data_IF_554899460530
#
_entry.id   IF_554899460530
#
_cell.length_a   1.000
_cell.length_b   1.000
_cell.length_c   1.000
_cell.angle_alpha   90.00
_cell.angle_beta   90.00
_cell.angle_gamma   90.00
#
_symmetry.space_group_name_H-M   'P 1'
#
loop_
_entity.id
_entity.type
_entity.pdbx_description
1 polymer ?
2 non-polymer ?
3 non-polymer ?
4 water ?
#
# COMPACT_ATOMS: atom_id res chain seq x y z
N UNK A 4 -4.30 29.89 8.83
CA UNK A 4 -3.38 28.80 8.33
C UNK A 4 -4.15 27.83 7.44
N UNK A 5 -3.93 27.82 6.10
CA UNK A 5 -4.76 27.03 5.18
C UNK A 5 -4.52 25.51 5.31
N UNK A 6 -5.57 24.71 5.13
CA UNK A 6 -5.48 23.23 5.18
C UNK A 6 -4.81 22.76 3.90
N UNK A 7 -3.89 21.78 3.94
CA UNK A 7 -3.21 21.37 2.72
C UNK A 7 -4.13 20.63 1.76
N UNK A 8 -3.81 20.68 0.47
CA UNK A 8 -4.48 19.93 -0.62
C UNK A 8 -3.61 18.73 -1.00
N UNK A 9 -2.33 18.78 -0.62
CA UNK A 9 -1.33 17.73 -0.92
C UNK A 9 -0.33 17.64 0.23
N UNK A 10 0.14 16.42 0.51
CA UNK A 10 1.24 16.18 1.50
C UNK A 10 2.28 15.28 0.82
N UNK A 11 3.48 15.23 1.37
CA UNK A 11 4.51 14.27 0.91
C UNK A 11 4.69 13.23 2.01
N UNK A 12 4.80 11.98 1.57
CA UNK A 12 4.90 10.81 2.48
C UNK A 12 6.21 10.12 2.11
N UNK A 13 7.04 9.85 3.11
CA UNK A 13 8.25 9.01 3.02
C UNK A 13 7.89 7.61 3.51
N UNK A 14 8.19 6.60 2.71
CA UNK A 14 8.06 5.16 3.07
C UNK A 14 9.47 4.58 3.06
N UNK A 15 9.89 3.98 4.17
CA UNK A 15 11.17 3.27 4.24
C UNK A 15 10.92 1.83 4.60
N UNK A 16 11.61 0.90 3.96
CA UNK A 16 11.63 -0.53 4.38
C UNK A 16 13.09 -0.97 4.47
N UNK A 17 13.42 -1.56 5.61
CA UNK A 17 14.77 -2.09 5.85
C UNK A 17 14.68 -3.36 6.68
N UNK A 18 15.19 -4.48 6.14
CA UNK A 18 15.47 -5.70 6.91
C UNK A 18 16.88 -5.48 7.47
N UNK A 19 16.95 -5.31 8.79
CA UNK A 19 18.17 -4.94 9.55
C UNK A 19 19.09 -6.15 9.81
N UNK A 20 18.66 -7.37 9.46
CA UNK A 20 19.47 -8.58 9.66
C UNK A 20 19.91 -8.77 11.12
N UNK A 21 19.05 -8.35 12.05
CA UNK A 21 19.22 -8.57 13.51
C UNK A 21 20.45 -7.83 14.04
N UNK A 22 20.95 -6.82 13.32
CA UNK A 22 22.16 -6.05 13.71
C UNK A 22 21.74 -4.62 13.96
N UNK A 23 22.38 -3.95 14.93
CA UNK A 23 22.09 -2.54 15.15
C UNK A 23 22.52 -1.74 13.92
N UNK A 24 21.92 -0.56 13.69
CA UNK A 24 22.28 0.25 12.53
C UNK A 24 23.62 0.95 12.76
N UNK A 25 24.24 1.52 11.71
CA UNK A 25 25.40 2.38 11.90
C UNK A 25 24.97 3.75 12.47
N UNK A 26 25.93 4.60 12.83
CA UNK A 26 25.62 5.85 13.58
C UNK A 26 24.86 6.83 12.68
N UNK A 27 25.09 6.79 11.37
CA UNK A 27 24.42 7.70 10.40
C UNK A 27 23.58 6.89 9.41
N UNK A 28 22.28 7.19 9.33
CA UNK A 28 21.36 6.53 8.37
C UNK A 28 20.56 7.62 7.62
N UNK A 29 21.02 8.86 7.66
CA UNK A 29 20.31 10.02 7.06
C UNK A 29 20.07 9.88 5.54
N UNK A 30 20.96 9.17 4.83
CA UNK A 30 20.86 8.90 3.38
C UNK A 30 19.51 8.24 3.05
N UNK A 31 19.04 7.36 3.93
CA UNK A 31 17.75 6.69 3.77
C UNK A 31 16.62 7.73 3.71
N UNK A 32 16.55 8.62 4.70
CA UNK A 32 15.44 9.59 4.86
C UNK A 32 15.54 10.69 3.79
N UNK A 33 16.70 10.81 3.17
CA UNK A 33 16.98 11.83 2.10
C UNK A 33 16.80 11.20 0.71
N UNK A 34 16.49 9.92 0.60
CA UNK A 34 16.26 9.26 -0.71
C UNK A 34 17.52 9.41 -1.59
N UNK A 35 18.68 9.09 -1.02
CA UNK A 35 20.00 9.17 -1.68
C UNK A 35 20.55 7.75 -1.88
N UNK A 36 21.14 7.50 -3.04
CA UNK A 36 21.83 6.23 -3.33
C UNK A 36 21.56 5.89 -4.78
N UNK A 37 20.98 4.70 -5.00
CA UNK A 37 20.67 4.16 -6.35
C UNK A 37 19.18 4.32 -6.64
N UNK A 38 18.84 4.37 -7.94
CA UNK A 38 17.44 4.35 -8.39
C UNK A 38 16.96 5.73 -8.70
N UNK A 39 15.67 5.97 -8.46
CA UNK A 39 15.01 7.29 -8.62
C UNK A 39 15.20 8.04 -7.30
N UNK A 40 16.17 8.95 -7.25
CA UNK A 40 16.59 9.65 -6.02
C UNK A 40 16.01 11.05 -5.96
N UNK A 41 16.03 11.62 -4.79
CA UNK A 41 15.49 12.97 -4.51
C UNK A 41 16.57 14.04 -4.79
N UNK A 42 16.13 15.19 -5.32
CA UNK A 42 17.02 16.31 -5.66
C UNK A 42 17.68 16.86 -4.38
N UNK A 43 18.97 17.14 -4.45
CA UNK A 43 19.76 17.74 -3.33
C UNK A 43 19.05 19.00 -2.80
N UNK A 44 18.42 19.79 -3.68
CA UNK A 44 17.82 21.09 -3.32
C UNK A 44 16.64 20.86 -2.35
N UNK A 45 16.17 19.61 -2.16
CA UNK A 45 15.03 19.32 -1.26
C UNK A 45 15.48 18.81 0.11
N UNK A 46 16.78 18.68 0.34
CA UNK A 46 17.30 17.94 1.51
C UNK A 46 16.83 18.56 2.82
N UNK A 47 16.64 19.89 2.89
CA UNK A 47 16.19 20.50 4.17
C UNK A 47 14.66 20.46 4.32
N UNK A 48 13.95 20.11 3.25
CA UNK A 48 12.46 20.15 3.26
C UNK A 48 11.95 18.87 3.92
N UNK A 49 11.25 18.95 5.05
CA UNK A 49 10.72 17.73 5.67
C UNK A 49 9.57 17.18 4.85
N UNK A 50 9.45 15.86 4.79
CA UNK A 50 8.19 15.20 4.43
C UNK A 50 7.19 15.48 5.55
N UNK A 51 5.91 15.43 5.22
CA UNK A 51 4.81 15.66 6.18
C UNK A 51 4.72 14.46 7.12
N UNK A 52 4.85 13.27 6.53
CA UNK A 52 4.68 11.97 7.25
C UNK A 52 5.84 11.08 6.83
N UNK A 53 6.50 10.45 7.81
CA UNK A 53 7.55 9.41 7.60
C UNK A 53 7.03 8.08 8.16
N UNK A 54 6.96 7.06 7.33
CA UNK A 54 6.52 5.69 7.73
C UNK A 54 7.71 4.78 7.56
N UNK A 55 8.20 4.20 8.65
CA UNK A 55 9.46 3.40 8.69
C UNK A 55 9.11 1.95 9.02
N UNK A 56 9.28 1.05 8.05
CA UNK A 56 9.03 -0.38 8.23
C UNK A 56 10.35 -1.08 8.41
N UNK A 57 10.53 -1.84 9.48
CA UNK A 57 11.73 -2.70 9.64
C UNK A 57 11.36 -4.16 9.78
N UNK A 58 12.31 -5.02 9.44
CA UNK A 58 12.20 -6.48 9.62
C UNK A 58 13.52 -6.95 10.21
N UNK A 59 13.48 -8.03 10.97
CA UNK A 59 14.68 -8.53 11.70
C UNK A 59 15.27 -7.36 12.50
N UNK A 60 14.41 -6.56 13.14
CA UNK A 60 14.82 -5.35 13.90
C UNK A 60 15.21 -5.80 15.32
N UNK A 61 16.49 -5.66 15.71
CA UNK A 61 16.96 -6.11 17.02
C UNK A 61 16.72 -5.07 18.13
N UNK A 62 16.20 -3.90 17.78
CA UNK A 62 16.18 -2.74 18.71
C UNK A 62 14.87 -2.79 19.52
N UNK A 63 14.88 -2.19 20.70
CA UNK A 63 13.63 -1.85 21.44
C UNK A 63 12.94 -0.73 20.66
N UNK A 64 11.64 -0.57 20.88
CA UNK A 64 10.87 0.54 20.30
C UNK A 64 11.55 1.83 20.73
N UNK A 65 11.95 1.91 21.99
CA UNK A 65 12.59 3.13 22.51
C UNK A 65 13.89 3.41 21.74
N UNK A 66 14.78 2.41 21.61
CA UNK A 66 16.08 2.57 20.91
C UNK A 66 15.86 3.09 19.50
N UNK A 67 14.90 2.50 18.77
CA UNK A 67 14.65 2.88 17.36
C UNK A 67 14.01 4.27 17.27
N UNK A 68 13.02 4.59 18.11
CA UNK A 68 12.45 5.95 18.15
C UNK A 68 13.53 7.03 18.38
N UNK A 69 14.45 6.77 19.30
CA UNK A 69 15.61 7.68 19.59
C UNK A 69 16.39 7.94 18.30
N UNK A 70 16.80 6.87 17.61
CA UNK A 70 17.60 6.96 16.35
C UNK A 70 16.78 7.70 15.29
N UNK A 71 15.52 7.33 15.09
CA UNK A 71 14.71 7.94 14.01
C UNK A 71 14.50 9.42 14.28
N UNK A 72 13.99 9.79 15.46
CA UNK A 72 13.68 11.20 15.76
C UNK A 72 14.91 12.09 15.66
N UNK A 73 16.05 11.63 16.20
CA UNK A 73 17.36 12.33 16.13
C UNK A 73 17.76 12.54 14.66
N UNK A 74 17.71 11.48 13.86
CA UNK A 74 18.11 11.49 12.43
C UNK A 74 17.29 12.57 11.69
N UNK A 75 15.98 12.60 11.88
CA UNK A 75 15.11 13.59 11.20
C UNK A 75 15.38 15.00 11.73
N UNK A 76 15.56 15.15 13.04
CA UNK A 76 15.91 16.46 13.62
C UNK A 76 17.21 17.01 12.98
N UNK A 77 18.22 16.15 12.83
CA UNK A 77 19.52 16.56 12.26
C UNK A 77 19.30 17.03 10.82
N UNK A 78 18.49 16.31 10.06
CA UNK A 78 18.25 16.61 8.62
C UNK A 78 17.45 17.91 8.47
N UNK A 79 16.36 18.05 9.22
CA UNK A 79 15.29 19.02 8.92
C UNK A 79 15.22 20.13 9.96
N UNK A 80 15.86 19.93 11.11
CA UNK A 80 15.75 20.83 12.30
C UNK A 80 14.33 20.80 12.86
N UNK A 81 13.54 19.78 12.52
CA UNK A 81 12.13 19.63 13.02
C UNK A 81 12.10 18.45 13.99
N UNK A 82 11.38 18.61 15.10
CA UNK A 82 11.19 17.54 16.10
C UNK A 82 9.85 16.87 15.79
N UNK A 83 9.90 15.64 15.27
CA UNK A 83 8.68 14.94 14.78
C UNK A 83 7.86 14.40 15.94
N UNK A 84 6.54 14.38 15.77
CA UNK A 84 5.60 13.73 16.72
C UNK A 84 5.47 12.27 16.35
N UNK A 85 5.34 11.40 17.34
CA UNK A 85 5.09 9.97 17.12
C UNK A 85 3.60 9.75 16.96
N UNK A 86 3.15 9.37 15.75
CA UNK A 86 1.74 9.06 15.44
C UNK A 86 1.41 7.69 15.99
N UNK A 87 2.27 6.72 15.68
CA UNK A 87 2.04 5.31 16.03
C UNK A 87 3.33 4.50 15.93
N UNK A 88 3.40 3.44 16.71
CA UNK A 88 4.47 2.42 16.60
C UNK A 88 3.84 1.09 16.97
N UNK A 89 4.18 0.05 16.22
CA UNK A 89 3.65 -1.30 16.46
C UNK A 89 4.68 -2.33 16.02
N UNK A 90 4.94 -3.29 16.88
CA UNK A 90 5.94 -4.34 16.66
C UNK A 90 5.27 -5.70 16.83
N UNK A 91 5.48 -6.61 15.87
CA UNK A 91 5.15 -8.04 15.99
C UNK A 91 6.50 -8.75 15.88
N UNK A 92 6.95 -9.37 16.96
CA UNK A 92 8.27 -10.05 16.98
C UNK A 92 9.35 -9.06 16.59
N UNK A 93 9.95 -9.19 15.40
CA UNK A 93 11.05 -8.33 14.93
C UNK A 93 10.60 -7.54 13.71
N UNK A 94 9.26 -7.45 13.53
CA UNK A 94 8.63 -6.64 12.45
C UNK A 94 8.03 -5.37 13.05
N UNK A 95 8.42 -4.20 12.56
CA UNK A 95 8.05 -2.94 13.22
C UNK A 95 7.62 -1.89 12.21
N UNK A 96 6.61 -1.13 12.58
CA UNK A 96 6.22 0.07 11.82
C UNK A 96 6.22 1.26 12.78
N UNK A 97 6.82 2.36 12.32
CA UNK A 97 6.83 3.67 13.02
C UNK A 97 6.25 4.74 12.07
N UNK A 98 5.28 5.51 12.57
CA UNK A 98 4.74 6.69 11.84
C UNK A 98 5.07 7.96 12.63
N UNK A 99 5.79 8.87 11.97
CA UNK A 99 6.16 10.19 12.52
C UNK A 99 5.53 11.27 11.63
N UNK A 100 5.17 12.40 12.23
CA UNK A 100 4.56 13.52 11.46
C UNK A 100 5.08 14.84 11.98
N UNK A 101 5.12 15.85 11.09
CA UNK A 101 5.39 17.27 11.44
C UNK A 101 4.50 17.65 12.63
N UNK A 102 5.00 18.46 13.59
CA UNK A 102 4.14 18.95 14.66
C UNK A 102 2.89 19.70 14.21
N UNK A 103 2.98 20.40 13.09
CA UNK A 103 1.81 21.18 12.59
C UNK A 103 0.68 20.22 12.22
N UNK A 104 0.93 18.92 12.06
CA UNK A 104 -0.10 17.93 11.65
C UNK A 104 -0.73 17.21 12.84
N UNK A 105 -0.24 17.46 14.05
CA UNK A 105 -0.70 16.72 15.26
C UNK A 105 -2.23 16.71 15.37
N UNK A 106 -2.85 17.87 15.15
CA UNK A 106 -4.30 18.09 15.38
C UNK A 106 -5.07 17.90 14.05
N UNK A 107 -4.39 17.39 13.01
CA UNK A 107 -5.03 16.98 11.73
C UNK A 107 -5.17 15.45 11.71
N UNK A 108 -4.49 14.78 12.62
CA UNK A 108 -4.39 13.29 12.68
C UNK A 108 -5.28 12.76 13.81
N UNK A 109 -6.13 11.78 13.50
CA UNK A 109 -7.08 11.16 14.44
C UNK A 109 -7.37 9.73 14.00
N UNK A 110 -8.12 8.98 14.80
CA UNK A 110 -8.57 7.61 14.45
C UNK A 110 -7.37 6.71 14.13
N UNK A 111 -6.36 6.78 14.98
CA UNK A 111 -5.15 5.95 14.81
C UNK A 111 -5.50 4.51 15.18
N UNK A 112 -5.24 3.58 14.26
CA UNK A 112 -5.39 2.12 14.46
C UNK A 112 -4.05 1.43 14.19
N UNK A 113 -3.76 0.37 14.94
CA UNK A 113 -2.56 -0.48 14.74
C UNK A 113 -3.06 -1.91 14.83
N UNK A 114 -2.41 -2.78 14.11
CA UNK A 114 -2.74 -4.22 14.16
C UNK A 114 -1.57 -4.99 13.59
N UNK A 115 -1.63 -6.29 13.77
CA UNK A 115 -0.65 -7.24 13.20
C UNK A 115 -1.40 -8.49 12.76
N UNK A 116 -0.80 -9.22 11.84
CA UNK A 116 -1.23 -10.57 11.41
C UNK A 116 -0.01 -11.47 11.45
N UNK A 117 -0.15 -12.63 12.07
CA UNK A 117 0.88 -13.69 12.05
C UNK A 117 0.54 -14.67 10.92
N UNK A 118 1.47 -14.93 10.01
CA UNK A 118 1.22 -15.83 8.85
C UNK A 118 1.76 -17.23 9.17
N UNK A 119 1.24 -18.25 8.49
CA UNK A 119 1.70 -19.65 8.64
C UNK A 119 0.95 -20.40 9.74
N UNK A 120 1.15 -21.72 9.81
CA UNK A 120 0.50 -22.64 10.79
C UNK A 120 1.57 -23.61 11.31
N UNK A 121 1.71 -23.73 12.64
CA UNK A 121 2.56 -24.71 13.37
C UNK A 121 4.05 -24.45 13.07
N UNK A 122 4.66 -25.23 12.16
CA UNK A 122 6.02 -25.03 11.58
C UNK A 122 6.24 -23.55 11.20
N UNK A 123 5.32 -23.02 10.39
CA UNK A 123 5.46 -21.75 9.62
C UNK A 123 4.86 -20.57 10.41
N UNK A 124 4.20 -20.81 11.55
CA UNK A 124 3.87 -19.74 12.55
C UNK A 124 5.06 -19.61 13.50
N UNK A 125 5.78 -18.50 13.41
CA UNK A 125 6.97 -18.28 14.23
C UNK A 125 7.51 -16.87 14.07
N UNK A 126 7.77 -16.43 12.84
CA UNK A 126 8.40 -15.09 12.74
C UNK A 126 7.97 -14.18 11.57
N UNK A 127 7.10 -14.67 10.68
CA UNK A 127 6.65 -13.94 9.47
C UNK A 127 5.25 -13.35 9.73
N UNK A 128 4.95 -12.21 9.11
CA UNK A 128 3.64 -11.59 9.21
C UNK A 128 3.72 -10.14 8.85
N UNK A 129 2.81 -9.36 9.41
CA UNK A 129 2.72 -7.93 9.03
C UNK A 129 2.28 -7.12 10.23
N UNK A 130 2.71 -5.87 10.22
CA UNK A 130 2.14 -4.85 11.12
C UNK A 130 1.55 -3.74 10.27
N UNK A 131 0.57 -3.03 10.80
CA UNK A 131 -0.02 -1.89 10.10
C UNK A 131 -0.48 -0.77 11.00
N UNK A 132 -0.60 0.39 10.38
CA UNK A 132 -1.15 1.61 11.01
C UNK A 132 -2.12 2.23 10.02
N UNK A 133 -3.24 2.71 10.54
CA UNK A 133 -4.09 3.64 9.78
C UNK A 133 -4.45 4.85 10.63
N UNK A 134 -4.82 5.94 9.94
CA UNK A 134 -5.38 7.13 10.60
C UNK A 134 -6.05 8.02 9.55
N UNK A 135 -6.77 9.01 10.04
CA UNK A 135 -7.33 10.09 9.23
C UNK A 135 -6.36 11.25 9.27
N UNK A 136 -6.08 11.82 8.11
CA UNK A 136 -5.39 13.10 7.98
C UNK A 136 -6.43 14.06 7.39
N UNK A 137 -7.04 14.89 8.22
CA UNK A 137 -8.19 15.74 7.79
C UNK A 137 -9.23 14.80 7.16
N UNK A 138 -9.71 15.06 5.95
CA UNK A 138 -10.77 14.25 5.34
C UNK A 138 -10.28 13.01 4.61
N UNK A 139 -9.00 12.67 4.71
CA UNK A 139 -8.31 11.62 3.92
C UNK A 139 -7.88 10.48 4.85
N UNK A 140 -8.26 9.26 4.49
CA UNK A 140 -7.87 8.02 5.22
C UNK A 140 -6.57 7.46 4.61
N UNK A 141 -5.59 7.17 5.48
CA UNK A 141 -4.26 6.63 5.10
C UNK A 141 -4.03 5.29 5.83
N UNK A 142 -3.63 4.26 5.10
CA UNK A 142 -3.20 2.95 5.63
C UNK A 142 -1.80 2.61 5.21
N UNK A 143 -1.09 1.88 6.07
CA UNK A 143 0.34 1.52 5.90
C UNK A 143 0.51 0.12 6.41
N UNK A 144 1.10 -0.73 5.57
CA UNK A 144 1.33 -2.15 5.93
C UNK A 144 2.80 -2.46 5.71
N UNK A 145 3.46 -2.94 6.75
CA UNK A 145 4.84 -3.45 6.68
C UNK A 145 4.78 -4.97 6.84
N UNK A 146 5.12 -5.73 5.81
CA UNK A 146 5.06 -7.22 5.88
C UNK A 146 6.45 -7.82 5.66
N UNK A 147 6.77 -8.84 6.44
CA UNK A 147 7.91 -9.75 6.23
C UNK A 147 7.33 -11.09 5.77
N UNK A 148 7.40 -11.36 4.49
CA UNK A 148 6.74 -12.57 3.93
C UNK A 148 7.74 -13.73 3.95
N UNK A 149 7.24 -14.91 3.65
CA UNK A 149 8.00 -16.17 3.63
C UNK A 149 9.24 -16.00 2.73
N UNK A 150 10.38 -16.51 3.17
CA UNK A 150 11.66 -16.46 2.43
C UNK A 150 11.79 -17.70 1.54
N UNK A 151 12.71 -17.65 0.59
CA UNK A 151 13.10 -18.81 -0.22
C UNK A 151 12.63 -18.61 -1.63
N UNK A 152 13.51 -18.83 -2.60
CA UNK A 152 13.18 -18.72 -4.03
C UNK A 152 12.00 -19.63 -4.44
N UNK A 153 11.85 -20.76 -3.75
CA UNK A 153 10.91 -21.85 -4.12
C UNK A 153 9.49 -21.56 -3.59
N UNK A 154 9.34 -20.52 -2.75
CA UNK A 154 8.08 -20.30 -1.98
C UNK A 154 7.25 -19.10 -2.43
N UNK A 155 7.23 -18.78 -3.73
CA UNK A 155 6.44 -17.59 -4.18
C UNK A 155 4.94 -17.84 -3.88
N UNK A 156 4.47 -19.08 -3.99
CA UNK A 156 3.03 -19.35 -3.70
C UNK A 156 2.71 -19.04 -2.23
N UNK A 157 3.59 -19.46 -1.31
CA UNK A 157 3.48 -19.19 0.14
C UNK A 157 3.41 -17.68 0.36
N UNK A 158 4.27 -16.92 -0.32
CA UNK A 158 4.25 -15.44 -0.22
C UNK A 158 2.87 -14.92 -0.65
N UNK A 159 2.31 -15.47 -1.72
CA UNK A 159 1.01 -14.95 -2.23
C UNK A 159 -0.07 -15.27 -1.16
N UNK A 160 0.03 -16.44 -0.54
CA UNK A 160 -0.88 -16.88 0.55
C UNK A 160 -0.73 -15.94 1.74
N UNK A 161 0.51 -15.58 2.12
CA UNK A 161 0.80 -14.67 3.25
C UNK A 161 0.07 -13.35 2.96
N UNK A 162 0.29 -12.80 1.76
CA UNK A 162 -0.38 -11.56 1.30
C UNK A 162 -1.91 -11.63 1.51
N UNK A 163 -2.55 -12.72 1.05
CA UNK A 163 -4.02 -12.83 1.15
C UNK A 163 -4.44 -12.90 2.62
N UNK A 164 -3.71 -13.65 3.45
CA UNK A 164 -4.01 -13.68 4.93
C UNK A 164 -3.84 -12.29 5.54
N UNK A 165 -2.79 -11.55 5.20
CA UNK A 165 -2.60 -10.18 5.74
C UNK A 165 -3.79 -9.28 5.34
N UNK A 166 -4.11 -9.30 4.04
CA UNK A 166 -5.21 -8.56 3.39
C UNK A 166 -6.51 -8.80 4.17
N UNK A 167 -6.84 -10.07 4.41
CA UNK A 167 -8.11 -10.48 5.05
C UNK A 167 -8.16 -10.10 6.53
N UNK A 168 -7.07 -10.26 7.26
CA UNK A 168 -7.15 -10.31 8.75
C UNK A 168 -6.57 -9.05 9.39
N UNK A 169 -5.91 -8.17 8.64
CA UNK A 169 -5.36 -6.96 9.26
C UNK A 169 -6.53 -5.99 9.46
N UNK A 170 -6.82 -5.63 10.71
CA UNK A 170 -8.01 -4.86 11.14
C UNK A 170 -7.63 -3.40 11.35
N UNK A 171 -7.60 -2.66 10.27
CA UNK A 171 -7.27 -1.21 10.25
C UNK A 171 -8.47 -0.48 9.70
N UNK A 172 -8.54 0.83 9.94
CA UNK A 172 -9.50 1.73 9.30
C UNK A 172 -10.85 1.61 9.96
N UNK A 173 -11.88 2.08 9.28
CA UNK A 173 -13.23 2.28 9.87
C UNK A 173 -13.92 0.90 9.97
N UNK A 174 -14.15 0.37 11.11
CA UNK A 174 -14.79 -0.96 11.32
C UNK A 174 -16.22 -0.97 10.77
N UNK A 175 -16.85 0.19 10.60
CA UNK A 175 -18.23 0.26 10.03
C UNK A 175 -18.20 -0.18 8.55
N UNK A 176 -17.02 -0.14 7.91
CA UNK A 176 -16.84 -0.60 6.51
C UNK A 176 -16.75 -2.12 6.51
N UNK A 177 -17.70 -2.81 7.12
CA UNK A 177 -17.54 -4.23 7.51
C UNK A 177 -17.40 -5.14 6.29
N UNK A 178 -17.98 -4.90 5.09
CA UNK A 178 -17.72 -5.81 3.95
C UNK A 178 -16.34 -5.67 3.29
N UNK A 179 -15.60 -4.64 3.68
CA UNK A 179 -14.36 -4.23 2.98
C UNK A 179 -13.11 -4.58 3.79
N UNK A 180 -12.14 -5.16 3.09
CA UNK A 180 -10.79 -5.40 3.66
C UNK A 180 -9.92 -4.15 3.47
N UNK A 181 -8.67 -4.19 3.94
CA UNK A 181 -7.79 -2.97 3.89
C UNK A 181 -7.59 -2.47 2.45
N UNK A 182 -7.79 -3.29 1.40
CA UNK A 182 -7.53 -2.85 -0.01
C UNK A 182 -8.65 -1.93 -0.52
N UNK A 183 -9.70 -1.71 0.27
CA UNK A 183 -10.79 -0.74 -0.03
C UNK A 183 -11.03 0.29 1.08
N UNK A 184 -10.36 0.21 2.21
CA UNK A 184 -10.73 1.09 3.36
C UNK A 184 -10.07 2.47 3.32
N UNK A 185 -9.08 2.72 2.44
CA UNK A 185 -8.22 3.92 2.53
C UNK A 185 -8.17 4.69 1.20
N UNK A 186 -8.18 6.01 1.30
CA UNK A 186 -7.89 6.89 0.16
C UNK A 186 -6.57 6.45 -0.47
N UNK A 187 -5.55 6.23 0.38
CA UNK A 187 -4.18 5.82 -0.03
C UNK A 187 -3.74 4.69 0.89
N UNK A 188 -3.40 3.55 0.31
CA UNK A 188 -2.85 2.38 1.04
C UNK A 188 -1.43 2.17 0.53
N UNK A 189 -0.46 2.14 1.43
CA UNK A 189 0.96 1.84 1.10
C UNK A 189 1.28 0.49 1.70
N UNK A 190 1.78 -0.45 0.90
CA UNK A 190 2.15 -1.80 1.36
C UNK A 190 3.59 -2.02 0.96
N UNK A 191 4.45 -2.24 1.95
CA UNK A 191 5.91 -2.31 1.79
C UNK A 191 6.42 -3.40 2.73
N UNK A 192 7.68 -3.70 2.59
CA UNK A 192 8.35 -4.67 3.47
C UNK A 192 9.41 -5.49 2.78
N UNK A 193 9.86 -6.51 3.50
CA UNK A 193 10.69 -7.59 2.93
C UNK A 193 9.69 -8.59 2.37
N UNK A 194 9.24 -8.36 1.15
CA UNK A 194 8.20 -9.21 0.53
C UNK A 194 8.85 -10.50 0.04
N UNK A 195 10.18 -10.54 -0.12
CA UNK A 195 10.98 -11.77 -0.25
C UNK A 195 10.78 -12.48 -1.59
N UNK A 196 10.21 -11.79 -2.58
CA UNK A 196 10.17 -12.27 -3.98
C UNK A 196 11.58 -12.20 -4.56
N UNK A 197 11.93 -13.23 -5.32
CA UNK A 197 13.28 -13.47 -5.85
C UNK A 197 13.32 -13.34 -7.36
N UNK A 198 14.54 -13.18 -7.85
CA UNK A 198 14.86 -13.26 -9.29
C UNK A 198 14.99 -14.75 -9.62
N UNK A 199 13.99 -15.28 -10.33
CA UNK A 199 13.88 -16.73 -10.67
C UNK A 199 14.72 -17.02 -11.91
N UNK A 200 16.02 -17.27 -11.69
CA UNK A 200 16.95 -17.71 -12.72
C UNK A 200 17.70 -18.90 -12.14
N UNK A 201 18.30 -19.78 -13.00
CA UNK A 201 19.05 -20.93 -12.48
C UNK A 201 20.20 -20.46 -11.58
N UNK A 202 20.53 -21.26 -10.56
CA UNK A 202 21.52 -20.93 -9.51
C UNK A 202 22.93 -20.88 -10.12
N UNK A 203 23.15 -21.58 -11.23
CA UNK A 203 24.46 -21.58 -11.96
C UNK A 203 24.62 -20.30 -12.80
N UNK A 204 23.58 -19.46 -12.86
CA UNK A 204 23.68 -18.10 -13.46
C UNK A 204 24.07 -17.02 -12.44
N UNK A 205 24.42 -17.37 -11.22
CA UNK A 205 24.69 -16.40 -10.13
C UNK A 205 25.71 -15.36 -10.60
N UNK A 206 26.83 -15.80 -11.16
CA UNK A 206 27.94 -14.87 -11.50
C UNK A 206 27.48 -13.99 -12.66
N UNK A 207 26.70 -14.55 -13.60
CA UNK A 207 26.13 -13.78 -14.73
C UNK A 207 25.24 -12.67 -14.17
N UNK A 208 24.39 -13.00 -13.21
CA UNK A 208 23.48 -12.00 -12.58
C UNK A 208 24.29 -10.85 -11.93
N UNK A 209 25.35 -11.20 -11.20
CA UNK A 209 26.24 -10.22 -10.54
C UNK A 209 26.84 -9.28 -11.59
N UNK A 210 27.34 -9.82 -12.70
CA UNK A 210 27.98 -9.02 -13.76
C UNK A 210 26.93 -8.10 -14.42
N UNK A 211 25.69 -8.57 -14.60
CA UNK A 211 24.59 -7.68 -15.10
C UNK A 211 24.34 -6.54 -14.09
N UNK A 212 24.34 -6.86 -12.78
CA UNK A 212 24.14 -5.82 -11.73
C UNK A 212 25.28 -4.78 -11.80
N UNK A 213 26.54 -5.20 -11.93
CA UNK A 213 27.70 -4.28 -11.98
C UNK A 213 27.62 -3.36 -13.20
N UNK A 214 26.99 -3.78 -14.29
CA UNK A 214 26.79 -2.97 -15.52
C UNK A 214 25.51 -2.12 -15.41
N UNK A 215 24.74 -2.26 -14.32
CA UNK A 215 23.45 -1.55 -14.12
C UNK A 215 22.47 -1.94 -15.21
N UNK A 216 22.51 -3.20 -15.65
CA UNK A 216 21.61 -3.72 -16.70
C UNK A 216 20.58 -4.61 -16.01
N UNK A 217 19.43 -4.06 -15.66
CA UNK A 217 18.44 -4.76 -14.81
C UNK A 217 17.32 -5.41 -15.61
N UNK A 218 17.14 -5.08 -16.90
CA UNK A 218 15.94 -5.49 -17.67
C UNK A 218 15.77 -7.03 -17.67
N UNK A 219 16.82 -7.77 -17.98
CA UNK A 219 16.79 -9.26 -18.06
C UNK A 219 16.61 -9.82 -16.64
N UNK A 220 16.97 -9.08 -15.60
CA UNK A 220 16.75 -9.60 -14.23
C UNK A 220 15.28 -9.36 -13.85
N UNK A 221 14.79 -8.12 -14.05
CA UNK A 221 13.41 -7.74 -13.64
C UNK A 221 12.37 -8.61 -14.40
N UNK A 222 12.68 -9.09 -15.62
CA UNK A 222 11.77 -9.97 -16.41
C UNK A 222 11.60 -11.31 -15.70
N UNK A 223 12.44 -11.61 -14.70
CA UNK A 223 12.37 -12.84 -13.88
C UNK A 223 12.06 -12.56 -12.41
N UNK A 224 11.81 -11.30 -12.06
CA UNK A 224 11.39 -10.96 -10.68
C UNK A 224 10.03 -11.61 -10.40
N UNK A 225 9.92 -12.38 -9.33
CA UNK A 225 8.70 -13.13 -9.00
C UNK A 225 7.55 -12.17 -8.65
N UNK A 226 7.80 -11.01 -8.06
CA UNK A 226 6.69 -10.12 -7.69
C UNK A 226 6.10 -9.54 -8.98
N UNK A 227 6.93 -9.06 -9.89
CA UNK A 227 6.46 -8.53 -11.20
C UNK A 227 5.71 -9.65 -11.96
N UNK A 228 6.23 -10.86 -12.01
CA UNK A 228 5.59 -11.94 -12.84
C UNK A 228 4.29 -12.37 -12.14
N UNK A 229 4.28 -12.54 -10.82
CA UNK A 229 3.07 -12.93 -10.08
C UNK A 229 1.96 -11.86 -10.22
N UNK A 230 2.34 -10.58 -10.12
CA UNK A 230 1.42 -9.42 -10.32
C UNK A 230 0.85 -9.46 -11.74
N UNK A 231 1.70 -9.69 -12.75
CA UNK A 231 1.27 -9.69 -14.17
C UNK A 231 0.26 -10.80 -14.40
N UNK A 232 0.36 -11.92 -13.67
CA UNK A 232 -0.56 -13.07 -13.81
C UNK A 232 -1.71 -12.98 -12.79
N UNK A 233 -1.82 -11.86 -12.06
CA UNK A 233 -2.94 -11.52 -11.15
C UNK A 233 -2.99 -12.53 -10.02
N UNK A 234 -1.82 -12.98 -9.57
CA UNK A 234 -1.73 -13.96 -8.45
C UNK A 234 -1.61 -13.23 -7.12
N UNK A 235 -1.24 -11.94 -7.13
CA UNK A 235 -0.89 -11.20 -5.90
C UNK A 235 -0.93 -9.72 -6.22
N UNK A 236 -1.22 -8.89 -5.21
CA UNK A 236 -1.22 -7.40 -5.27
C UNK A 236 -2.04 -6.92 -6.48
N UNK A 237 -3.20 -7.51 -6.72
CA UNK A 237 -4.11 -7.03 -7.79
C UNK A 237 -4.52 -5.58 -7.48
N UNK A 238 -4.37 -4.70 -8.46
CA UNK A 238 -4.81 -3.28 -8.49
C UNK A 238 -3.86 -2.39 -7.68
N UNK A 239 -2.71 -2.93 -7.26
CA UNK A 239 -1.58 -2.15 -6.68
C UNK A 239 -0.63 -1.66 -7.75
N UNK A 240 0.04 -0.52 -7.48
CA UNK A 240 1.06 0.09 -8.35
C UNK A 240 2.44 -0.07 -7.70
N UNK A 241 3.50 -0.06 -8.51
CA UNK A 241 4.88 -0.04 -8.02
C UNK A 241 5.60 0.81 -9.05
N UNK A 242 6.47 1.69 -8.58
CA UNK A 242 7.35 2.54 -9.43
C UNK A 242 8.37 1.61 -10.11
N UNK A 243 8.82 1.99 -11.32
CA UNK A 243 9.84 1.22 -12.05
C UNK A 243 11.08 1.10 -11.17
N UNK A 244 11.64 -0.09 -11.12
CA UNK A 244 12.87 -0.37 -10.34
C UNK A 244 14.10 -0.05 -11.19
N UNK A 245 14.92 0.88 -10.69
CA UNK A 245 16.14 1.38 -11.39
C UNK A 245 17.34 1.29 -10.44
N UNK A 246 17.24 0.53 -9.36
CA UNK A 246 18.34 0.32 -8.37
C UNK A 246 18.77 -1.14 -8.36
N UNK A 247 19.98 -1.45 -7.90
CA UNK A 247 20.47 -2.84 -7.87
C UNK A 247 19.63 -3.64 -6.89
N UNK A 248 19.55 -4.97 -7.07
CA UNK A 248 18.97 -5.85 -6.05
C UNK A 248 19.47 -5.51 -4.65
N UNK A 249 18.57 -5.56 -3.65
CA UNK A 249 18.85 -5.07 -2.29
C UNK A 249 19.26 -6.21 -1.37
N UNK A 250 19.38 -7.42 -1.88
CA UNK A 250 19.64 -8.67 -1.12
C UNK A 250 20.35 -9.63 -2.08
N UNK A 251 21.26 -10.49 -1.63
CA UNK A 251 21.81 -10.61 -0.30
C UNK A 251 23.28 -10.20 -0.34
N UNK A 252 23.64 -9.22 0.48
CA UNK A 252 25.00 -8.64 0.52
C UNK A 252 25.80 -9.24 1.67
N UNK A 253 27.11 -9.34 1.46
CA UNK A 253 28.09 -9.45 2.57
C UNK A 253 27.95 -8.16 3.40
N UNK A 254 27.94 -8.30 4.71
CA UNK A 254 27.85 -7.13 5.63
C UNK A 254 29.15 -6.32 5.59
N UNK A 255 29.03 -5.01 5.82
CA UNK A 255 30.16 -4.04 6.02
C UNK A 255 30.77 -3.63 4.69
N UNK A 256 30.27 -4.11 3.55
CA UNK A 256 30.61 -3.55 2.23
C UNK A 256 29.32 -3.56 1.40
N UNK A 257 29.27 -2.94 0.21
CA UNK A 257 28.19 -3.26 -0.78
C UNK A 257 28.81 -3.84 -2.03
N UNK A 258 30.07 -4.30 -1.95
CA UNK A 258 30.86 -4.67 -3.14
C UNK A 258 30.59 -6.12 -3.50
N UNK A 259 29.87 -6.84 -2.62
CA UNK A 259 29.77 -8.30 -2.76
C UNK A 259 28.34 -8.78 -2.45
N UNK A 260 27.80 -9.55 -3.38
CA UNK A 260 26.59 -10.35 -3.13
C UNK A 260 27.03 -11.69 -2.54
N UNK A 261 26.44 -12.09 -1.41
CA UNK A 261 26.65 -13.41 -0.77
C UNK A 261 25.47 -14.32 -1.13
N UNK A 262 25.62 -15.07 -2.21
CA UNK A 262 24.51 -15.88 -2.78
C UNK A 262 24.62 -17.40 -2.54
N UNK A 263 25.81 -17.87 -2.17
CA UNK A 263 26.15 -19.32 -2.06
C UNK A 263 25.40 -19.93 -0.88
N UNK A 264 25.00 -21.20 -1.01
CA UNK A 264 24.29 -21.94 0.05
C UNK A 264 25.28 -22.20 1.18
N UNK A 265 24.81 -22.03 2.41
CA UNK A 265 25.57 -22.16 3.67
C UNK A 265 24.65 -22.82 4.70
N UNK A 266 25.21 -23.42 5.74
CA UNK A 266 24.39 -23.91 6.88
C UNK A 266 23.44 -22.81 7.34
N UNK A 267 23.94 -21.57 7.46
CA UNK A 267 23.19 -20.40 7.98
C UNK A 267 21.97 -20.08 7.07
N UNK A 268 21.98 -20.48 5.80
CA UNK A 268 20.82 -20.26 4.89
C UNK A 268 19.93 -21.50 4.77
N UNK A 269 20.11 -22.52 5.62
CA UNK A 269 19.42 -23.80 5.42
C UNK A 269 19.81 -24.42 4.09
N UNK A 270 21.06 -24.22 3.68
CA UNK A 270 21.61 -24.74 2.41
C UNK A 270 20.78 -24.27 1.21
N UNK A 271 20.29 -23.03 1.27
CA UNK A 271 19.52 -22.37 0.18
C UNK A 271 20.42 -21.33 -0.49
N UNK A 272 20.36 -21.24 -1.82
CA UNK A 272 21.00 -20.15 -2.58
C UNK A 272 20.14 -18.91 -2.36
N UNK A 273 20.79 -17.76 -2.29
CA UNK A 273 20.10 -16.44 -2.26
C UNK A 273 20.62 -15.64 -3.46
N UNK A 274 20.18 -15.95 -4.67
CA UNK A 274 20.58 -15.14 -5.85
C UNK A 274 20.12 -13.69 -5.60
N UNK A 275 20.90 -12.69 -6.07
CA UNK A 275 20.56 -11.28 -5.91
C UNK A 275 19.10 -11.05 -6.30
N UNK A 276 18.36 -10.39 -5.43
CA UNK A 276 16.91 -10.19 -5.59
C UNK A 276 16.45 -8.84 -5.05
N UNK A 277 15.32 -8.40 -5.59
CA UNK A 277 14.64 -7.21 -5.05
C UNK A 277 13.62 -7.68 -3.99
N UNK A 278 14.10 -8.05 -2.80
CA UNK A 278 13.25 -8.52 -1.68
C UNK A 278 12.40 -7.39 -1.12
N UNK A 279 12.91 -6.17 -1.24
CA UNK A 279 12.52 -5.04 -0.37
C UNK A 279 11.80 -4.01 -1.23
N UNK A 280 10.50 -3.86 -1.03
CA UNK A 280 9.62 -3.22 -2.04
C UNK A 280 8.62 -2.28 -1.38
N UNK A 281 8.12 -1.35 -2.18
CA UNK A 281 7.04 -0.40 -1.81
C UNK A 281 6.02 -0.39 -2.94
N UNK A 282 4.78 -0.71 -2.61
CA UNK A 282 3.62 -0.65 -3.53
C UNK A 282 2.54 0.22 -2.89
N UNK A 283 1.62 0.71 -3.70
CA UNK A 283 0.48 1.48 -3.16
C UNK A 283 -0.79 1.18 -3.94
N UNK A 284 -1.91 1.55 -3.35
CA UNK A 284 -3.20 1.51 -4.06
C UNK A 284 -4.00 2.68 -3.53
N UNK A 285 -4.37 3.59 -4.42
CA UNK A 285 -5.21 4.75 -4.05
C UNK A 285 -6.56 4.62 -4.74
N UNK A 286 -7.55 5.25 -4.15
CA UNK A 286 -8.90 5.35 -4.76
C UNK A 286 -8.77 5.99 -6.13
N UNK A 287 -9.69 5.64 -7.05
CA UNK A 287 -9.62 6.18 -8.41
C UNK A 287 -9.65 7.72 -8.44
N UNK A 288 -8.81 8.31 -9.29
CA UNK A 288 -8.78 9.77 -9.62
C UNK A 288 -8.40 10.59 -8.38
N UNK A 289 -7.66 9.99 -7.46
CA UNK A 289 -6.97 10.76 -6.38
C UNK A 289 -5.52 10.93 -6.83
N UNK A 290 -5.00 12.13 -6.58
CA UNK A 290 -3.60 12.46 -6.96
C UNK A 290 -2.66 11.61 -6.11
N UNK A 291 -1.78 10.86 -6.76
CA UNK A 291 -0.69 10.16 -6.05
C UNK A 291 0.44 10.02 -7.05
N UNK A 292 1.60 10.58 -6.72
CA UNK A 292 2.78 10.53 -7.61
C UNK A 292 3.98 10.08 -6.81
N UNK A 293 4.63 9.04 -7.26
CA UNK A 293 5.93 8.59 -6.70
C UNK A 293 7.03 9.55 -7.15
N UNK A 294 7.72 10.16 -6.18
CA UNK A 294 8.79 11.16 -6.40
C UNK A 294 10.18 10.51 -6.26
N UNK A 295 10.26 9.33 -5.64
CA UNK A 295 11.55 8.64 -5.41
C UNK A 295 11.27 7.18 -5.12
N UNK A 296 12.18 6.32 -5.53
CA UNK A 296 12.14 4.86 -5.30
C UNK A 296 13.55 4.35 -5.56
N UNK A 297 14.22 4.00 -4.48
CA UNK A 297 15.63 3.65 -4.60
C UNK A 297 16.15 2.93 -3.40
N UNK A 298 17.45 2.65 -3.39
CA UNK A 298 18.10 2.02 -2.23
C UNK A 298 19.29 2.88 -1.80
N UNK A 299 19.66 2.79 -0.53
CA UNK A 299 20.89 3.45 0.00
C UNK A 299 22.10 2.59 -0.42
N UNK A 300 23.26 3.24 -0.51
CA UNK A 300 24.55 2.62 -0.89
C UNK A 300 25.50 2.56 0.32
N UNK A 301 25.21 3.32 1.38
CA UNK A 301 26.18 3.67 2.43
C UNK A 301 25.76 3.11 3.80
N UNK A 302 24.77 2.22 3.87
CA UNK A 302 24.28 1.60 5.14
C UNK A 302 24.46 0.11 4.94
N UNK A 303 25.43 -0.48 5.65
CA UNK A 303 26.01 -1.81 5.31
C UNK A 303 25.99 -2.76 6.52
N UNK A 304 25.27 -2.43 7.59
CA UNK A 304 25.19 -3.29 8.80
C UNK A 304 24.41 -4.57 8.51
N UNK A 305 23.49 -4.55 7.55
CA UNK A 305 22.62 -5.68 7.24
C UNK A 305 23.04 -6.34 5.92
N UNK A 306 22.55 -7.54 5.66
CA UNK A 306 22.67 -8.21 4.35
C UNK A 306 21.60 -7.67 3.39
N UNK A 307 20.72 -6.78 3.85
CA UNK A 307 19.79 -6.02 2.95
C UNK A 307 20.22 -4.58 2.95
N UNK A 308 20.01 -3.88 1.84
CA UNK A 308 20.09 -2.41 1.81
C UNK A 308 18.70 -1.84 2.06
N UNK A 309 18.62 -0.72 2.83
CA UNK A 309 17.38 0.03 2.98
C UNK A 309 16.82 0.45 1.63
N UNK A 310 15.49 0.45 1.53
CA UNK A 310 14.76 1.04 0.38
C UNK A 310 13.93 2.22 0.88
N UNK A 311 13.85 3.25 0.05
CA UNK A 311 13.03 4.46 0.25
C UNK A 311 12.09 4.61 -0.95
N UNK A 312 10.93 5.18 -0.67
CA UNK A 312 10.01 5.69 -1.70
C UNK A 312 9.34 6.93 -1.12
N UNK A 313 9.17 7.96 -1.95
CA UNK A 313 8.41 9.15 -1.52
C UNK A 313 7.28 9.40 -2.50
N UNK A 314 6.23 9.99 -1.96
CA UNK A 314 4.99 10.22 -2.69
C UNK A 314 4.42 11.60 -2.40
N UNK A 315 3.88 12.24 -3.44
CA UNK A 315 2.96 13.40 -3.33
C UNK A 315 1.53 12.84 -3.34
N UNK A 316 0.79 13.01 -2.25
CA UNK A 316 -0.56 12.42 -2.09
C UNK A 316 -1.62 13.50 -1.88
N UNK A 317 -2.70 13.46 -2.66
CA UNK A 317 -3.80 14.40 -2.51
C UNK A 317 -4.53 14.14 -1.21
N UNK A 318 -4.86 15.20 -0.48
CA UNK A 318 -5.64 15.16 0.78
C UNK A 318 -6.74 16.19 0.67
N UNK A 319 -7.80 15.99 1.43
CA UNK A 319 -8.97 16.91 1.47
C UNK A 319 -9.09 17.46 2.89
N UNK A 320 -9.75 18.62 3.00
CA UNK A 320 -10.07 19.27 4.29
C UNK A 320 -11.21 18.52 4.97
N UNK A 321 -11.39 18.74 6.28
CA UNK A 321 -12.62 18.34 7.00
C UNK A 321 -13.63 19.34 6.40
N UNK A 322 -14.87 18.99 6.20
CA UNK A 322 -15.81 19.92 5.54
C UNK A 322 -17.03 20.11 6.41
N UNK A 323 -17.33 21.37 6.77
CA UNK A 323 -18.53 21.73 7.57
C UNK A 323 -19.37 22.74 6.78
N UNK A 324 -20.64 22.41 6.55
CA UNK A 324 -21.63 23.31 5.94
C UNK A 324 -22.70 23.61 6.97
N UNK A 325 -23.63 24.48 6.58
CA UNK A 325 -24.85 24.83 7.33
C UNK A 325 -25.64 23.57 7.64
N UNK A 326 -25.62 22.63 6.68
CA UNK A 326 -26.41 21.39 6.72
C UNK A 326 -25.51 20.28 7.31
N UNK A 327 -24.93 19.43 6.47
CA UNK A 327 -24.04 18.37 6.96
C UNK A 327 -22.68 18.93 7.34
N UNK A 328 -21.94 18.18 8.19
CA UNK A 328 -22.46 16.97 8.83
C UNK A 328 -23.56 17.20 9.88
N UNK A 329 -24.29 16.12 10.17
CA UNK A 329 -25.38 16.01 11.15
C UNK A 329 -26.77 16.01 10.52
N UNK A 330 -26.85 16.19 9.21
CA UNK A 330 -28.08 16.08 8.41
C UNK A 330 -27.68 15.87 6.96
N UNK A 331 -28.67 15.69 6.10
CA UNK A 331 -28.47 15.62 4.62
C UNK A 331 -28.56 17.02 4.05
N UNK A 332 -28.14 17.18 2.80
CA UNK A 332 -28.23 18.46 2.05
C UNK A 332 -29.09 18.17 0.82
N UNK A 333 -30.36 18.54 0.86
CA UNK A 333 -31.37 18.17 -0.15
C UNK A 333 -30.98 18.68 -1.55
N UNK A 334 -29.95 19.51 -1.70
CA UNK A 334 -29.49 19.98 -3.04
C UNK A 334 -28.50 18.98 -3.65
N UNK A 335 -28.13 17.96 -2.90
CA UNK A 335 -27.26 16.88 -3.40
C UNK A 335 -28.01 15.58 -3.61
N UNK A 336 -27.65 14.84 -4.66
CA UNK A 336 -28.11 13.43 -4.82
C UNK A 336 -27.16 12.67 -5.74
N UNK A 337 -26.99 11.39 -5.46
CA UNK A 337 -26.29 10.43 -6.34
C UNK A 337 -27.31 9.43 -6.86
N UNK A 338 -27.49 9.39 -8.19
CA UNK A 338 -28.35 8.37 -8.86
C UNK A 338 -27.48 7.41 -9.65
N UNK A 339 -27.72 6.12 -9.47
CA UNK A 339 -27.18 4.99 -10.26
C UNK A 339 -28.25 4.45 -11.20
N UNK A 340 -28.01 4.51 -12.53
CA UNK A 340 -28.91 4.09 -13.62
C UNK A 340 -28.36 2.85 -14.33
N UNK A 341 -29.23 1.94 -14.79
CA UNK A 341 -28.88 0.86 -15.76
C UNK A 341 -27.64 0.11 -15.26
N UNK A 342 -27.59 -0.18 -13.97
CA UNK A 342 -26.39 -0.82 -13.39
C UNK A 342 -26.55 -2.34 -13.42
N UNK A 343 -25.44 -3.02 -13.63
CA UNK A 343 -25.42 -4.50 -13.51
C UNK A 343 -24.05 -4.93 -13.01
N UNK A 344 -24.09 -5.97 -12.19
CA UNK A 344 -22.89 -6.67 -11.70
C UNK A 344 -22.73 -7.94 -12.55
N UNK A 345 -21.51 -8.25 -12.96
CA UNK A 345 -21.15 -9.52 -13.64
C UNK A 345 -20.31 -10.29 -12.62
N UNK A 346 -20.72 -11.47 -12.19
CA UNK A 346 -20.01 -12.20 -11.11
C UNK A 346 -19.47 -13.53 -11.67
N UNK A 347 -18.31 -13.98 -11.21
CA UNK A 347 -17.68 -15.27 -11.64
C UNK A 347 -18.34 -16.43 -10.89
N UNK A 348 -19.07 -16.18 -9.83
CA UNK A 348 -19.70 -17.20 -8.96
C UNK A 348 -20.55 -18.17 -9.78
N UNK A 349 -20.52 -19.45 -9.40
CA UNK A 349 -21.40 -20.49 -9.98
C UNK A 349 -22.66 -20.64 -9.12
N UNK A 350 -22.77 -19.88 -8.02
CA UNK A 350 -23.91 -19.96 -7.06
C UNK A 350 -25.19 -19.37 -7.68
N UNK A 351 -26.34 -19.72 -7.09
CA UNK A 351 -27.67 -19.16 -7.42
C UNK A 351 -28.36 -18.84 -6.09
N UNK A 352 -28.03 -17.65 -5.59
CA UNK A 352 -28.77 -16.87 -4.58
C UNK A 352 -29.20 -15.57 -5.28
N UNK A 353 -30.14 -14.84 -4.70
CA UNK A 353 -30.32 -13.42 -5.06
C UNK A 353 -29.17 -12.62 -4.46
N UNK A 354 -28.92 -11.45 -5.04
CA UNK A 354 -27.91 -10.46 -4.58
C UNK A 354 -28.55 -9.10 -4.39
N UNK A 355 -28.06 -8.35 -3.42
CA UNK A 355 -28.32 -6.90 -3.26
C UNK A 355 -26.99 -6.16 -3.14
N UNK A 356 -27.04 -4.83 -3.28
CA UNK A 356 -25.85 -3.95 -3.15
C UNK A 356 -25.88 -3.23 -1.80
N UNK A 357 -24.72 -2.95 -1.25
CA UNK A 357 -24.54 -1.93 -0.17
C UNK A 357 -23.62 -0.83 -0.68
N UNK A 358 -24.02 0.40 -0.44
CA UNK A 358 -23.24 1.61 -0.77
C UNK A 358 -22.71 2.17 0.56
N UNK A 359 -21.39 2.24 0.69
CA UNK A 359 -20.74 2.87 1.87
C UNK A 359 -19.96 4.10 1.42
N UNK A 360 -20.15 5.22 2.11
CA UNK A 360 -19.32 6.43 1.86
C UNK A 360 -19.41 7.37 3.05
N UNK A 361 -18.33 8.09 3.30
CA UNK A 361 -18.23 9.18 4.31
C UNK A 361 -19.13 10.35 3.93
N UNK A 362 -19.58 10.41 2.66
CA UNK A 362 -20.52 11.46 2.19
C UNK A 362 -21.97 11.09 2.55
N UNK A 363 -22.22 9.90 3.12
CA UNK A 363 -23.58 9.44 3.56
C UNK A 363 -23.65 9.36 5.08
N UNK A 364 -24.85 9.56 5.64
CA UNK A 364 -25.00 9.48 7.11
C UNK A 364 -24.75 8.04 7.51
N UNK A 365 -25.20 7.09 6.72
CA UNK A 365 -24.87 5.66 6.93
C UNK A 365 -25.02 4.91 5.61
N UNK A 366 -24.59 3.65 5.61
CA UNK A 366 -24.58 2.81 4.40
C UNK A 366 -26.03 2.56 3.97
N UNK A 367 -26.19 2.30 2.69
CA UNK A 367 -27.51 2.10 2.05
C UNK A 367 -27.53 0.70 1.43
N UNK A 368 -28.63 -0.02 1.67
CA UNK A 368 -28.88 -1.40 1.17
C UNK A 368 -29.94 -1.35 0.07
N UNK A 369 -29.59 -1.76 -1.15
CA UNK A 369 -30.51 -1.77 -2.32
C UNK A 369 -31.50 -2.90 -2.15
N UNK A 370 -32.53 -2.92 -3.01
CA UNK A 370 -33.37 -4.09 -3.33
C UNK A 370 -32.52 -5.15 -4.03
N UNK A 371 -33.00 -6.39 -4.02
CA UNK A 371 -32.34 -7.49 -4.77
C UNK A 371 -32.39 -7.14 -6.26
N UNK A 372 -31.32 -7.42 -6.99
CA UNK A 372 -31.29 -7.31 -8.45
C UNK A 372 -31.89 -8.55 -9.10
N UNK A 373 -32.02 -8.53 -10.43
CA UNK A 373 -32.55 -9.68 -11.24
C UNK A 373 -31.40 -10.42 -11.91
N UNK A 374 -31.23 -11.69 -11.56
CA UNK A 374 -30.23 -12.61 -12.13
C UNK A 374 -30.61 -12.99 -13.57
N UNK A 375 -29.67 -12.86 -14.50
CA UNK A 375 -29.76 -13.44 -15.87
C UNK A 375 -28.46 -14.20 -16.14
N UNK A 376 -28.48 -15.05 -17.15
CA UNK A 376 -27.32 -15.80 -17.71
C UNK A 376 -26.60 -14.91 -18.72
N UNK A 377 -25.30 -14.63 -18.52
CA UNK A 377 -24.42 -14.02 -19.54
C UNK A 377 -24.12 -15.00 -20.67
N UNK A 378 -23.78 -14.49 -21.85
CA UNK A 378 -23.65 -15.27 -23.11
C UNK A 378 -22.46 -16.24 -23.03
N UNK A 379 -21.52 -16.04 -22.10
CA UNK A 379 -20.30 -16.87 -21.95
C UNK A 379 -20.33 -17.60 -20.60
N UNK A 380 -21.52 -17.91 -20.05
CA UNK A 380 -21.69 -18.72 -18.83
C UNK A 380 -21.87 -17.94 -17.51
N UNK A 381 -21.66 -16.61 -17.51
CA UNK A 381 -21.52 -15.76 -16.30
C UNK A 381 -22.87 -15.49 -15.64
N UNK A 382 -22.85 -15.14 -14.36
CA UNK A 382 -24.04 -14.56 -13.67
C UNK A 382 -24.04 -13.03 -13.86
N UNK A 383 -25.12 -12.47 -14.40
CA UNK A 383 -25.33 -11.02 -14.54
C UNK A 383 -26.47 -10.64 -13.62
N UNK A 384 -26.20 -9.75 -12.68
CA UNK A 384 -27.22 -9.28 -11.73
C UNK A 384 -27.66 -7.90 -12.21
N UNK A 385 -28.92 -7.72 -12.57
CA UNK A 385 -29.40 -6.45 -13.17
C UNK A 385 -30.12 -5.66 -12.07
N UNK A 386 -29.77 -4.40 -11.90
CA UNK A 386 -30.35 -3.49 -10.89
C UNK A 386 -31.33 -2.52 -11.57
N UNK A 387 -31.18 -2.34 -12.87
CA UNK A 387 -32.00 -1.43 -13.68
C UNK A 387 -31.86 0.01 -13.21
N UNK A 388 -33.00 0.65 -12.96
CA UNK A 388 -33.16 2.03 -12.43
C UNK A 388 -33.80 1.89 -11.05
N UNK A 389 -33.62 0.72 -10.43
CA UNK A 389 -34.26 0.33 -9.14
C UNK A 389 -33.40 0.80 -7.94
N UNK A 390 -32.12 1.17 -8.13
CA UNK A 390 -31.17 1.46 -7.01
C UNK A 390 -31.61 2.72 -6.26
N UNK A 391 -31.51 2.73 -4.91
CA UNK A 391 -31.91 3.89 -4.11
C UNK A 391 -31.15 5.16 -4.50
N UNK A 392 -31.81 6.31 -4.41
CA UNK A 392 -31.16 7.62 -4.63
C UNK A 392 -30.33 7.90 -3.36
N UNK A 393 -29.03 8.18 -3.49
CA UNK A 393 -28.14 8.41 -2.30
C UNK A 393 -28.20 9.88 -1.92
N UNK A 394 -28.28 10.14 -0.62
CA UNK A 394 -28.49 11.50 -0.07
C UNK A 394 -27.20 11.93 0.63
N UNK A 395 -26.34 12.72 -0.04
CA UNK A 395 -25.10 13.15 0.57
C UNK A 395 -25.38 14.18 1.68
N UNK A 396 -24.43 14.27 2.60
CA UNK A 396 -24.51 15.16 3.79
C UNK A 396 -24.22 16.60 3.39
N UNK A 397 -23.48 16.79 2.30
CA UNK A 397 -23.00 18.11 1.82
C UNK A 397 -23.14 18.12 0.31
N UNK A 398 -23.67 19.19 -0.28
CA UNK A 398 -23.98 19.22 -1.73
C UNK A 398 -22.94 20.03 -2.46
N UNK A 399 -22.12 20.78 -1.73
CA UNK A 399 -21.07 21.65 -2.30
C UNK A 399 -20.17 20.78 -3.19
N UNK A 400 -20.01 21.12 -4.49
CA UNK A 400 -19.23 20.29 -5.40
C UNK A 400 -17.75 20.20 -5.03
N UNK A 401 -17.20 21.20 -4.32
CA UNK A 401 -15.78 21.21 -3.85
C UNK A 401 -15.56 20.11 -2.81
N UNK A 402 -16.61 19.70 -2.12
CA UNK A 402 -16.63 18.49 -1.26
C UNK A 402 -16.99 17.26 -2.07
N UNK A 403 -18.17 17.27 -2.70
CA UNK A 403 -18.83 16.01 -3.18
C UNK A 403 -17.99 15.37 -4.32
N UNK A 404 -17.41 16.18 -5.21
CA UNK A 404 -16.63 15.65 -6.36
C UNK A 404 -15.36 14.92 -5.88
N UNK A 405 -14.91 15.19 -4.66
CA UNK A 405 -13.70 14.53 -4.08
C UNK A 405 -14.05 13.23 -3.37
N UNK A 406 -15.31 12.82 -3.36
CA UNK A 406 -15.73 11.64 -2.55
C UNK A 406 -15.69 10.38 -3.40
N UNK A 407 -15.89 9.24 -2.75
CA UNK A 407 -15.92 7.88 -3.34
C UNK A 407 -17.07 7.09 -2.72
N UNK A 408 -17.68 6.22 -3.52
CA UNK A 408 -18.70 5.26 -3.04
C UNK A 408 -18.09 3.86 -3.12
N UNK A 409 -18.01 3.19 -1.97
CA UNK A 409 -17.61 1.75 -1.92
C UNK A 409 -18.89 0.96 -2.15
N UNK A 410 -18.79 -0.08 -2.98
CA UNK A 410 -19.92 -0.98 -3.32
C UNK A 410 -19.52 -2.39 -2.93
N UNK A 411 -20.41 -3.05 -2.19
CA UNK A 411 -20.38 -4.49 -1.94
C UNK A 411 -21.62 -5.14 -2.56
N UNK A 412 -21.44 -6.24 -3.27
CA UNK A 412 -22.57 -7.09 -3.74
C UNK A 412 -22.65 -8.28 -2.81
N UNK A 413 -23.79 -8.39 -2.14
CA UNK A 413 -24.00 -9.40 -1.06
C UNK A 413 -25.13 -10.37 -1.40
N UNK A 414 -24.96 -11.61 -0.95
CA UNK A 414 -25.92 -12.70 -1.04
C UNK A 414 -27.11 -12.43 -0.11
N UNK A 415 -28.32 -12.43 -0.63
CA UNK A 415 -29.54 -12.37 0.23
C UNK A 415 -29.55 -13.54 1.21
N UNK A 416 -29.07 -14.73 0.81
CA UNK A 416 -29.11 -15.97 1.64
C UNK A 416 -28.15 -15.83 2.83
N UNK A 417 -26.92 -15.37 2.61
CA UNK A 417 -25.84 -15.44 3.61
C UNK A 417 -25.45 -14.06 4.13
N UNK A 418 -25.85 -12.98 3.44
CA UNK A 418 -25.38 -11.59 3.70
C UNK A 418 -23.84 -11.49 3.59
N UNK A 419 -23.17 -12.46 2.90
CA UNK A 419 -21.71 -12.40 2.70
C UNK A 419 -21.43 -11.63 1.40
N UNK A 420 -20.45 -10.76 1.42
CA UNK A 420 -19.98 -10.04 0.20
C UNK A 420 -19.37 -11.04 -0.76
N UNK A 421 -19.79 -11.00 -2.01
CA UNK A 421 -19.18 -11.74 -3.13
C UNK A 421 -18.24 -10.84 -3.93
N UNK A 422 -18.28 -9.54 -3.67
CA UNK A 422 -17.39 -8.63 -4.41
C UNK A 422 -17.45 -7.23 -3.87
N UNK A 423 -16.31 -6.55 -3.90
CA UNK A 423 -16.17 -5.16 -3.40
C UNK A 423 -15.50 -4.33 -4.46
N UNK A 424 -15.89 -3.07 -4.55
CA UNK A 424 -15.23 -2.12 -5.47
C UNK A 424 -15.45 -0.68 -5.06
N UNK A 425 -15.02 0.25 -5.89
CA UNK A 425 -15.03 1.68 -5.53
C UNK A 425 -15.27 2.54 -6.78
N UNK A 426 -16.19 3.49 -6.67
CA UNK A 426 -16.54 4.48 -7.72
C UNK A 426 -16.16 5.88 -7.26
N UNK A 427 -15.38 6.60 -8.06
CA UNK A 427 -15.02 8.02 -7.80
C UNK A 427 -16.22 8.89 -8.21
N UNK A 428 -16.46 9.95 -7.45
CA UNK A 428 -17.42 11.01 -7.81
C UNK A 428 -16.74 12.20 -8.52
N UNK A 429 -15.46 12.06 -8.89
CA UNK A 429 -14.69 13.08 -9.65
C UNK A 429 -15.13 13.03 -11.12
N UNK A 430 -16.38 13.39 -11.40
CA UNK A 430 -17.00 13.19 -12.75
C UNK A 430 -16.61 14.31 -13.69
N UNK A 431 -16.71 14.03 -14.98
CA UNK A 431 -16.50 15.03 -16.05
C UNK A 431 -17.64 16.06 -16.07
N UNK A 432 -18.77 15.75 -15.46
CA UNK A 432 -19.98 16.58 -15.51
C UNK A 432 -20.89 16.20 -14.36
N UNK A 433 -21.71 17.16 -13.94
CA UNK A 433 -22.84 16.93 -13.00
C UNK A 433 -24.16 17.00 -13.79
N UNK A 434 -25.23 16.49 -13.19
CA UNK A 434 -26.60 16.47 -13.75
C UNK A 434 -26.57 15.81 -15.14
N UNK A 435 -25.58 14.94 -15.40
CA UNK A 435 -25.36 14.26 -16.70
C UNK A 435 -25.15 12.77 -16.45
N UNK A 436 -25.86 11.90 -17.19
CA UNK A 436 -25.65 10.43 -17.10
C UNK A 436 -24.28 10.10 -17.67
N UNK A 437 -23.43 9.46 -16.85
CA UNK A 437 -22.03 9.20 -17.26
C UNK A 437 -21.68 7.75 -16.93
N UNK A 438 -20.88 7.08 -17.76
CA UNK A 438 -20.51 5.70 -17.47
C UNK A 438 -19.72 5.63 -16.15
N UNK A 439 -19.95 4.59 -15.37
CA UNK A 439 -19.12 4.24 -14.20
C UNK A 439 -18.73 2.77 -14.31
N UNK A 440 -17.66 2.42 -13.60
CA UNK A 440 -17.08 1.06 -13.67
C UNK A 440 -16.17 0.85 -12.45
N UNK A 441 -16.25 -0.34 -11.87
CA UNK A 441 -15.21 -0.84 -10.95
C UNK A 441 -15.09 -2.35 -11.11
N UNK A 442 -13.87 -2.90 -11.08
CA UNK A 442 -13.72 -4.33 -10.87
C UNK A 442 -14.24 -4.63 -9.45
N UNK A 443 -14.58 -5.87 -9.22
CA UNK A 443 -15.05 -6.35 -7.91
C UNK A 443 -14.07 -7.43 -7.48
N UNK A 444 -13.63 -7.34 -6.23
CA UNK A 444 -12.71 -8.32 -5.63
C UNK A 444 -13.34 -8.86 -4.35
N UNK A 445 -12.87 -10.02 -3.92
CA UNK A 445 -13.19 -10.56 -2.59
C UNK A 445 -11.97 -11.33 -2.12
N UNK A 446 -11.49 -11.00 -0.91
CA UNK A 446 -10.17 -11.45 -0.42
C UNK A 446 -9.12 -11.03 -1.46
N UNK A 447 -9.32 -9.90 -2.12
CA UNK A 447 -8.31 -9.31 -3.04
C UNK A 447 -8.16 -10.09 -4.35
N UNK A 448 -9.08 -11.02 -4.65
CA UNK A 448 -9.14 -11.80 -5.90
C UNK A 448 -10.31 -11.30 -6.73
N UNK A 449 -10.13 -11.21 -8.04
CA UNK A 449 -11.18 -10.74 -8.96
C UNK A 449 -12.36 -11.71 -8.91
N UNK A 450 -13.55 -11.18 -8.62
CA UNK A 450 -14.81 -11.95 -8.56
C UNK A 450 -15.85 -11.44 -9.57
N UNK A 451 -15.57 -10.34 -10.26
CA UNK A 451 -16.54 -9.77 -11.22
C UNK A 451 -16.32 -8.31 -11.46
N UNK A 452 -17.37 -7.62 -11.87
CA UNK A 452 -17.36 -6.22 -12.36
C UNK A 452 -18.69 -5.60 -12.00
N UNK A 453 -18.69 -4.29 -11.78
CA UNK A 453 -19.90 -3.49 -11.63
C UNK A 453 -19.81 -2.35 -12.65
N UNK A 454 -20.87 -2.17 -13.42
CA UNK A 454 -20.88 -1.06 -14.42
C UNK A 454 -22.30 -0.55 -14.58
N UNK A 455 -22.38 0.66 -15.12
CA UNK A 455 -23.65 1.33 -15.32
C UNK A 455 -23.40 2.78 -15.58
N UNK A 456 -24.32 3.60 -15.14
CA UNK A 456 -24.22 5.05 -15.29
C UNK A 456 -24.52 5.69 -13.94
N UNK A 457 -23.99 6.88 -13.76
CA UNK A 457 -24.19 7.70 -12.55
C UNK A 457 -24.75 9.03 -13.02
N UNK A 458 -25.50 9.75 -12.17
CA UNK A 458 -26.01 11.14 -12.36
C UNK A 458 -25.83 11.81 -11.00
N UNK A 459 -24.95 12.77 -10.98
CA UNK A 459 -24.58 13.46 -9.73
C UNK A 459 -25.12 14.88 -9.72
N UNK A 460 -25.96 15.18 -8.72
CA UNK A 460 -26.46 16.54 -8.43
C UNK A 460 -25.62 17.17 -7.32
N UNK A 461 -25.04 18.35 -7.59
CA UNK A 461 -24.38 19.18 -6.55
C UNK A 461 -25.14 20.51 -6.49
N UNK A 462 -24.76 21.38 -5.55
CA UNK A 462 -25.41 22.69 -5.35
C UNK A 462 -25.08 23.65 -6.51
N UNK A 463 -24.15 23.33 -7.41
CA UNK A 463 -23.80 24.25 -8.52
C UNK A 463 -24.42 23.78 -9.86
X LIG B 1 -2.55 11.06 18.41
X LIG B 1 -0.53 12.30 16.97
X LIG B 1 0.64 8.34 21.84
X LIG B 1 0.78 7.80 20.40
X LIG B 1 2.23 7.38 20.12
X LIG B 1 -0.11 6.55 20.26
X LIG B 1 -0.07 6.06 18.95
X LIG B 1 0.40 8.88 19.49
X LIG B 1 -0.91 9.52 19.51
X LIG B 1 -1.75 9.17 20.28
X LIG B 1 -1.22 10.64 18.55
X LIG B 1 -2.84 12.10 17.54
X LIG B 1 -1.84 12.71 16.82
X LIG B 1 -0.22 11.27 17.84
X LIG B 1 0.77 13.10 16.06
X LIG C 1 -10.58 11.66 0.47
X LIG C 1 -9.64 12.77 0.69
X LIG C 1 -10.71 11.52 -1.28
X LIG C 1 -12.21 12.35 0.70
X LIG D 1 -14.86 6.51 1.87
X LIG D 1 -16.03 7.48 1.85
X LIG D 1 -15.36 5.38 3.17
X LIG D 1 -15.10 5.44 0.49
X LIG E 1 -11.26 -0.94 -7.60
X LIG E 1 -11.24 -0.76 -6.13
X LIG E 1 -9.58 -1.18 -8.11
X LIG E 1 -11.56 0.65 -8.31
#
# INVERSE_FOLDING_TARGET
SMEQPEPDMITIFIGTWNMGNAPPPKKITSWFLSKGQGKTRDDSADYIPHDIYVIGTQEDPLSEKEWLEILKHSLQEITSVTFKTVAIHTLWNIRIVVLAKPEHENRISHICTDNVKTGIANTLGNKGAVGVSFMFNGTSLGFVNSHLTSGSEKKLRRNQNYMNILRFLALGDKKLSPFNITHRFTHLFWFGDLNYRVDLPTWEAETIIQKIKQQQYADLLSHDQLLTERREQKVFLHFEEEEITFAPTYRFERLTRDKYAYTKQKATGMKYNLPSWCDRVLWKSYPLVHVVCQSYGSTSDIMTSDHSPVFATFEAGVTSQFVSKNGPGTVDSQGQIEFLRCYATLKTKSQTKFYLEFHSSCLESFVKSQEGENEEGSEGELVVKFGETLPKLKPIISDPEYLLDQHILISIKSSDSDESYGEGCIALRLEATETQLPIYTPLTHHGELTGHFQGEIKLQTSQ
JOV C10 C13 C01 C02 C03 C04 O05 N06 C07 O08 C09 C11 C12 C14 CL15
DMS S O C1 C2
DMS S O C1 C2
DMS S O C1 C2
#
